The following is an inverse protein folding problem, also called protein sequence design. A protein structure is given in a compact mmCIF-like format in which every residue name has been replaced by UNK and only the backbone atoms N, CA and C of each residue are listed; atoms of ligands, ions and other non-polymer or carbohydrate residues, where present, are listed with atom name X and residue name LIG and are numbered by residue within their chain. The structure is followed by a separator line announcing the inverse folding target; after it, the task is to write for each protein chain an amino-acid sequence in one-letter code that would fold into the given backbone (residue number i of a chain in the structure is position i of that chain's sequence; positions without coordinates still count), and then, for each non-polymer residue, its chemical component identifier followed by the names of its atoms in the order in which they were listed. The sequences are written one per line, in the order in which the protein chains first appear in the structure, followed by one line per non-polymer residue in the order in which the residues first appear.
data_IF_674077773144
#
_entry.id   IF_674077773144
#
_cell.length_a   1.000
_cell.length_b   1.000
_cell.length_c   1.000
_cell.angle_alpha   90.00
_cell.angle_beta   90.00
_cell.angle_gamma   90.00
#
_symmetry.space_group_name_H-M   'P 1'
#
loop_
_entity.id
_entity.type
_entity.pdbx_description
1 polymer ?
#
# COMPACT_ATOMS: atom_id res chain seq x y z
N UNK A 1 -3.63 16.33 -1.82
CA UNK A 1 -2.90 17.88 -2.42
C UNK A 1 -1.58 17.62 -3.36
N UNK A 2 -1.48 16.59 -3.86
CA UNK A 2 0.07 16.73 -4.58
C UNK A 2 1.56 17.20 -3.62
N UNK A 3 1.43 17.08 -1.86
CA UNK A 3 2.21 17.51 -1.31
C UNK A 3 3.33 16.51 -1.02
N UNK A 4 3.04 15.21 -0.71
CA UNK A 4 3.58 14.29 -0.17
C UNK A 4 3.65 13.17 -1.53
N UNK A 5 4.91 12.57 -1.36
CA UNK A 5 5.53 11.73 -2.35
C UNK A 5 5.71 10.52 -1.29
N UNK A 6 5.33 9.34 -1.72
CA UNK A 6 5.38 7.88 -1.03
C UNK A 6 6.06 7.22 -1.79
N UNK A 7 7.15 6.53 -1.21
CA UNK A 7 7.89 5.51 -1.75
C UNK A 7 8.18 3.98 -0.90
N UNK A 8 7.43 3.00 -1.72
CA UNK A 8 7.75 1.65 -0.93
C UNK A 8 9.13 1.32 -0.60
N UNK A 9 10.06 0.92 -0.39
CA UNK A 9 11.19 0.49 -0.03
C UNK A 9 10.86 -1.63 0.63
N UNK A 10 11.53 -2.26 -0.29
CA UNK A 10 10.69 -3.75 -0.40
C UNK A 10 12.18 -4.78 -0.06
N UNK A 11 12.84 -4.21 0.59
CA UNK A 11 14.49 -5.16 0.71
C UNK A 11 14.72 -6.59 1.21
N UNK A 12 14.72 -7.67 -0.02
CA UNK A 12 14.86 -8.88 0.22
C UNK A 12 15.92 -9.77 1.55
N UNK A 13 16.97 -8.82 1.85
CA UNK A 13 17.96 -9.07 2.96
C UNK A 13 17.00 -8.84 4.02
N UNK A 14 17.68 -10.29 4.82
CA UNK A 14 16.64 -10.18 5.70
C UNK A 14 16.70 -9.41 7.04
N UNK A 15 17.01 -8.48 7.42
CA UNK A 15 17.29 -7.33 8.15
C UNK A 15 16.97 -6.40 7.26
N UNK A 16 16.45 -6.12 6.14
CA UNK A 16 16.27 -5.23 5.58
C UNK A 16 15.12 -4.88 5.26
N UNK A 17 15.06 -3.06 5.05
CA UNK A 17 14.20 -1.99 5.10
C UNK A 17 12.98 -2.55 4.48
N UNK A 18 11.69 -2.53 5.32
CA UNK A 18 10.32 -2.59 4.54
C UNK A 18 9.68 -1.70 4.53
N UNK A 19 9.76 -0.68 4.41
CA UNK A 19 9.29 0.80 4.81
C UNK A 19 8.71 1.22 3.47
N UNK A 20 7.47 1.72 4.01
CA UNK A 20 6.88 2.90 3.71
C UNK A 20 7.52 4.61 3.73
N UNK A 21 8.20 5.22 3.05
CA UNK A 21 8.68 6.62 2.85
C UNK A 21 8.12 7.96 2.71
N UNK A 22 8.04 8.37 3.79
CA UNK A 22 7.35 9.82 3.01
C UNK A 22 7.92 10.67 2.88
N UNK A 23 7.60 11.80 1.65
CA UNK A 23 8.50 12.97 1.76
C UNK A 23 7.78 13.93 1.03
N UNK A 24 7.92 15.31 1.79
CA UNK A 24 7.47 16.70 1.66
C UNK A 24 7.81 16.72 0.06
N UNK A 25 6.59 17.13 -1.14
CA UNK A 25 7.17 17.45 -2.52
C UNK A 25 6.73 18.43 -2.67
N UNK A 26 7.39 19.78 -3.47
CA UNK A 26 7.71 20.46 -3.74
C UNK A 26 6.95 21.11 -4.84
N UNK A 27 5.90 22.03 -5.31
CA UNK A 27 5.45 22.31 -6.92
C UNK A 27 5.99 22.00 -8.18
N UNK A 28 7.90 22.32 -7.66
CA UNK A 28 8.70 21.79 -8.91
C UNK A 28 9.38 20.32 -8.86
N UNK A 29 8.91 19.64 -7.79
CA UNK A 29 8.56 17.99 -7.99
C UNK A 29 10.15 17.46 -7.04
N UNK A 30 10.44 18.27 -6.12
CA UNK A 30 11.35 18.14 -5.32
C UNK A 30 11.02 17.58 -3.84
N UNK A 31 11.84 15.97 -3.98
CA UNK A 31 11.64 15.32 -2.39
C UNK A 31 12.43 16.26 -1.45
N UNK A 32 11.72 16.20 -0.27
CA UNK A 32 12.38 16.66 0.78
C UNK A 32 12.06 15.83 2.70
N UNK A 33 13.05 16.49 3.15
CA UNK A 33 12.23 15.72 4.59
C UNK A 33 11.86 14.54 4.74
N UNK A 34 12.61 13.29 4.48
CA UNK A 34 11.91 12.37 4.25
C UNK A 34 11.70 11.63 5.52
N UNK A 35 10.79 10.84 6.02
CA UNK A 35 10.47 10.41 7.04
C UNK A 35 9.98 8.74 6.68
N UNK A 36 9.61 7.95 7.74
CA UNK A 36 8.93 6.49 7.87
C UNK A 36 7.59 6.97 8.24
N UNK A 37 6.52 6.50 6.96
CA UNK A 37 5.34 6.22 7.48
C UNK A 37 4.85 5.29 7.83
N UNK A 38 5.38 4.15 7.70
CA UNK A 38 5.39 2.67 7.95
C UNK A 38 6.44 1.84 7.88
N UNK A 39 6.74 0.67 8.66
CA UNK A 39 6.89 -0.05 8.81
C UNK A 39 6.69 -1.57 8.55
N UNK A 40 6.75 -2.34 7.88
CA UNK A 40 6.12 -3.77 7.68
C UNK A 40 6.86 -4.71 8.51
N UNK A 41 8.32 -4.53 8.66
CA UNK A 41 9.64 -5.89 9.75
C UNK A 41 8.99 -6.05 10.68
N UNK A 42 8.75 -7.27 10.78
CA UNK A 42 9.61 -8.49 9.72
C UNK A 42 8.80 -9.09 8.76
N UNK A 43 7.09 -8.30 8.70
CA UNK A 43 6.35 -8.98 7.83
C UNK A 43 6.63 -8.61 6.38
N UNK A 44 5.64 -9.31 5.66
CA UNK A 44 6.28 -9.02 3.93
C UNK A 44 5.87 -7.98 3.91
N UNK A 45 6.78 -6.72 2.67
CA UNK A 45 6.74 -5.33 2.45
C UNK A 45 4.94 -5.03 1.79
N UNK A 46 4.67 -3.82 1.44
CA UNK A 46 3.92 -3.20 0.68
C UNK A 46 4.46 -3.85 -0.95
N UNK A 47 3.93 -3.50 -1.82
CA UNK A 47 4.13 -3.68 -3.20
C UNK A 47 3.77 -2.36 -3.88
N UNK A 48 2.42 -2.44 -4.71
CA UNK A 48 1.62 -1.45 -5.43
C UNK A 48 0.93 -0.59 -4.25
N UNK A 49 0.42 0.75 -4.62
CA UNK A 49 -0.06 1.55 -3.71
C UNK A 49 -1.14 2.71 -4.44
N UNK A 50 -2.31 2.53 -3.76
CA UNK A 50 -3.06 3.90 -4.54
C UNK A 50 -3.44 4.76 -3.31
N UNK A 51 -4.16 5.83 -3.84
CA UNK A 51 -4.53 7.26 -2.68
C UNK A 51 -6.32 6.97 -3.06
N UNK A 52 -7.19 7.58 -2.08
CA UNK A 52 -7.95 8.03 -2.34
C UNK A 52 -8.36 9.73 -1.94
N UNK A 53 -9.79 9.90 -2.01
CA UNK A 53 -9.62 11.54 -2.08
C UNK A 53 -9.87 12.38 -0.70
N UNK A 54 -9.44 11.55 0.23
CA UNK A 54 -9.54 12.16 1.38
C UNK A 54 -7.62 11.63 2.30
N UNK A 55 -7.10 11.46 0.99
CA UNK A 55 -5.81 11.11 1.40
C UNK A 55 -5.04 9.36 1.84
N UNK A 56 -6.36 8.85 2.08
CA UNK A 56 -5.80 7.65 2.86
C UNK A 56 -5.14 6.80 1.83
N UNK A 57 -4.06 6.12 2.10
CA UNK A 57 -3.16 5.17 1.13
C UNK A 57 -3.52 3.97 1.30
N UNK A 58 -3.72 3.08 0.18
CA UNK A 58 -4.54 1.77 0.09
C UNK A 58 -2.94 0.98 -0.18
N UNK A 59 -2.66 0.02 0.78
CA UNK A 59 -1.48 -0.49 -0.02
C UNK A 59 -1.86 -2.24 -0.18
N UNK A 60 -1.17 -2.84 -1.26
CA UNK A 60 -1.02 -4.28 -1.27
C UNK A 60 0.40 -5.25 -0.07
N UNK A 61 0.19 -5.53 0.84
CA UNK A 61 1.01 -6.01 1.34
C UNK A 61 0.53 -7.31 2.02
N UNK A 62 1.67 -7.82 2.41
CA UNK A 62 1.31 -9.29 3.19
C UNK A 62 1.35 -10.43 2.98
N UNK A 63 1.72 -11.54 3.56
CA UNK A 63 1.46 -12.81 3.12
C UNK A 63 0.68 -13.59 4.12
N UNK A 64 -0.43 -15.00 3.32
CA UNK A 64 -0.91 -15.60 4.46
C UNK A 64 -0.02 -17.03 4.31
N UNK A 65 1.17 -17.62 3.56
CA UNK A 65 1.76 -18.23 3.79
C UNK A 65 3.26 -17.94 3.38
N UNK A 66 3.96 -18.64 4.50
CA UNK A 66 5.57 -18.59 4.03
C UNK A 66 5.87 -18.60 2.74
N UNK A 67 7.08 -17.87 2.28
CA UNK A 67 7.44 -18.85 0.99
C UNK A 67 8.74 -18.29 0.53
N UNK A 68 9.26 -19.23 2.09
CA UNK A 68 10.99 -19.59 2.09
C UNK A 68 11.84 -18.00 1.97
N UNK A 69 11.63 -16.82 2.08
CA UNK A 69 12.03 -15.88 2.64
C UNK A 69 12.17 -15.21 3.95
N UNK A 70 12.71 -14.73 4.38
CA UNK A 70 13.47 -13.72 6.12
C UNK A 70 11.61 -13.27 6.22
N UNK A 71 10.17 -12.91 5.17
CA UNK A 71 9.33 -12.23 5.72
C UNK A 71 8.46 -13.27 6.57
N UNK A 72 7.88 -12.71 7.59
CA UNK A 72 7.13 -13.29 8.66
C UNK A 72 5.65 -13.06 8.06
N UNK A 73 4.38 -13.91 8.69
CA UNK A 73 2.95 -13.58 8.64
C UNK A 73 2.13 -12.42 9.31
N UNK A 74 3.73 -11.63 9.64
CA UNK A 74 2.78 -10.55 10.71
C UNK A 74 2.22 -9.50 10.18
N UNK A 75 2.31 -9.58 8.62
CA UNK A 75 1.66 -8.60 8.08
C UNK A 75 0.71 -9.76 7.26
N UNK A 76 -0.62 -10.08 7.32
CA UNK A 76 -1.46 -10.57 6.55
C UNK A 76 -1.82 -10.20 5.06
N UNK A 77 -1.75 -11.12 4.10
CA UNK A 77 -2.53 -10.79 2.85
C UNK A 77 -3.69 -9.50 2.49
N UNK A 78 -3.05 -8.62 2.02
CA UNK A 78 -4.43 -7.73 1.67
C UNK A 78 -4.26 -6.53 1.56
N UNK A 79 -5.39 -5.35 1.14
CA UNK A 79 -4.82 -4.35 1.62
C UNK A 79 -5.11 -3.56 2.57
N UNK A 80 -3.49 -2.71 3.23
CA UNK A 80 -4.07 -2.04 4.36
C UNK A 80 -4.34 -0.62 4.14
N UNK A 81 -4.84 0.38 4.40
CA UNK A 81 -5.95 1.38 4.78
C UNK A 81 -4.87 2.20 5.52
N UNK A 82 -3.81 3.40 5.23
CA UNK A 82 -3.70 4.13 6.13
C UNK A 82 -4.11 5.46 6.37
N UNK A 83 -4.58 6.01 7.14
CA UNK A 83 -4.92 7.47 7.42
C UNK A 83 -3.78 8.39 6.87
N UNK A 84 -3.83 9.87 5.96
CA UNK A 84 -2.61 10.40 6.39
C UNK A 84 -1.76 10.92 7.06
N UNK A 85 -2.36 10.23 8.24
CA UNK A 85 -1.42 10.29 9.54
C UNK A 85 -0.51 9.19 9.95
N UNK A 86 -0.43 7.70 9.08
CA UNK A 86 -0.26 6.39 9.46
C UNK A 86 -0.89 5.92 9.69
N UNK A 87 -1.97 6.23 10.62
CA UNK A 87 -2.85 5.51 11.36
C UNK A 87 -3.64 4.22 10.59
N UNK A 88 -3.38 3.00 10.97
CA UNK A 88 -3.90 1.56 10.03
C UNK A 88 -6.04 1.54 10.39
N UNK A 89 -6.20 2.26 9.41
CA UNK A 89 -7.61 2.46 9.56
C UNK A 89 -8.34 0.81 9.03
N UNK A 90 -8.00 0.10 8.17
CA UNK A 90 -8.71 -0.75 7.49
C UNK A 90 -7.77 -1.94 6.89
N UNK A 91 -7.89 -2.67 7.28
CA UNK A 91 -7.26 -4.11 6.42
C UNK A 91 -8.71 -4.86 5.67
N UNK A 92 -8.40 -5.15 4.39
CA UNK A 92 -9.38 -5.58 3.82
C UNK A 92 -8.25 -7.11 2.92
N UNK A 93 -8.44 -8.14 3.57
CA UNK A 93 -8.18 -9.61 3.18
C UNK A 93 -8.47 -10.03 1.77
N UNK A 94 -7.20 -10.10 1.20
CA UNK A 94 -7.24 -11.03 -0.19
C UNK A 94 -6.66 -12.34 0.09
N UNK A 95 -7.55 -13.42 -0.04
CA UNK A 95 -7.18 -15.08 -0.30
C UNK A 95 -6.49 -15.49 -1.07
N UNK A 96 -5.15 -14.91 -1.74
CA UNK A 96 -4.12 -15.37 -2.00
C UNK A 96 -3.23 -14.79 -2.17
N UNK A 97 -2.01 -15.33 -1.66
CA UNK A 97 -0.11 -15.20 -1.95
C UNK A 97 0.30 -14.60 -3.00
N UNK A 98 0.73 -13.00 -2.93
CA UNK A 98 1.09 -12.76 -4.16
C UNK A 98 0.30 -11.00 -4.85
N UNK A 99 -0.64 -10.56 -3.57
CA UNK A 99 -0.96 -9.21 -3.68
C UNK A 99 0.09 -8.41 -4.39
N UNK A 100 -0.10 -7.17 -5.88
CA UNK A 100 0.75 -6.77 -6.31
C UNK A 100 0.40 -5.31 -6.27
N UNK A 101 -0.62 -5.01 -6.60
CA UNK A 101 -1.20 -3.62 -6.87
C UNK A 101 -2.70 -3.44 -6.60
N UNK A 102 -3.04 -2.11 -6.82
CA UNK A 102 -4.37 -1.61 -6.40
C UNK A 102 -4.93 -0.42 -7.42
N UNK A 103 -6.27 -0.55 -7.72
CA UNK A 103 -6.52 1.05 -8.52
C UNK A 103 -7.46 1.19 -8.50
N UNK A 104 -8.13 2.38 -7.91
CA UNK A 104 -9.69 2.87 -8.05
C UNK A 104 -10.09 3.12 -9.48
N UNK A 105 -11.17 2.35 -9.85
CA UNK A 105 -12.10 3.01 -11.04
C UNK A 105 -13.41 2.91 -10.96
N UNK A 106 -14.00 2.12 -12.15
CA UNK A 106 -15.23 2.32 -12.24
C UNK A 106 -15.54 3.56 -12.77
N UNK A 107 -17.38 3.67 -13.10
CA UNK A 107 -17.96 4.89 -13.39
C UNK A 107 -17.91 6.14 -12.19
N UNK A 108 -17.59 5.76 -10.99
CA UNK A 108 -18.23 6.43 -10.30
C UNK A 108 -16.29 6.88 -8.89
N UNK A 109 -15.92 5.73 -9.95
CA UNK A 109 -13.96 5.60 -9.03
C UNK A 109 -14.36 4.77 -7.55
N UNK A 110 -15.72 4.27 -7.16
CA UNK A 110 -15.53 4.06 -6.04
C UNK A 110 -15.36 2.27 -5.80
N UNK A 111 -14.47 2.04 -7.31
CA UNK A 111 -14.12 0.01 -7.43
C UNK A 111 -12.43 0.23 -7.18
N UNK A 112 -12.14 -0.22 -5.94
CA UNK A 112 -10.92 -0.61 -5.74
C UNK A 112 -10.95 -1.85 -6.71
N UNK A 113 -9.43 -2.18 -7.38
CA UNK A 113 -9.43 -3.23 -8.06
C UNK A 113 -7.67 -3.83 -7.63
N UNK A 114 -7.56 -4.93 -7.54
CA UNK A 114 -6.56 -5.65 -6.91
C UNK A 114 -6.09 -6.37 -7.57
N UNK A 115 -4.63 -6.73 -8.14
CA UNK A 115 -4.40 -7.69 -8.55
C UNK A 115 -3.20 -8.42 -7.73
N UNK A 116 -3.94 -10.01 -7.75
CA UNK A 116 -3.02 -10.84 -6.81
C UNK A 116 -2.71 -12.07 -7.70
N UNK A 117 -1.62 -12.38 -8.16
CA UNK A 117 -1.24 -13.57 -8.35
C UNK A 117 -2.01 -14.05 -9.98
N UNK A 118 -2.55 -14.46 -9.83
CA UNK A 118 -3.26 -15.08 -11.24
C UNK A 118 -5.01 -14.53 -11.10
N UNK A 119 -5.43 -13.80 -10.31
CA UNK A 119 -6.87 -13.73 -9.96
C UNK A 119 -7.14 -11.77 -9.89
N UNK A 120 -7.73 -11.31 -10.60
CA UNK A 120 -8.52 -9.74 -10.09
C UNK A 120 -9.53 -10.13 -9.20
N UNK A 121 -9.38 -9.13 -7.83
CA UNK A 121 -10.21 -9.00 -7.09
C UNK A 121 -10.65 -7.38 -7.01
N UNK A 122 -11.98 -7.08 -6.79
CA UNK A 122 -12.67 -5.98 -6.48
C UNK A 122 -14.01 -5.67 -5.62
N UNK A 123 -14.08 -4.48 -4.87
CA UNK A 123 -14.52 -3.77 -4.35
C UNK A 123 -15.01 -2.41 -4.09
N UNK A 124 -16.11 -2.15 -3.40
CA UNK A 124 -16.73 -0.97 -3.34
C UNK A 124 -16.08 -0.42 -1.92
N UNK A 125 -16.04 1.16 -1.88
CA UNK A 125 -15.19 1.72 -1.43
C UNK A 125 -16.26 2.96 -0.61
N UNK A 126 -16.00 3.55 0.33
CA UNK A 126 -16.75 4.67 1.00
C UNK A 126 -16.34 5.73 0.36
N UNK A 127 -14.79 5.73 0.23
CA UNK A 127 -14.08 6.75 -0.54
C UNK A 127 -14.27 6.57 -1.65
N UNK A 128 -13.78 7.78 -2.51
CA UNK A 128 -13.59 7.51 -3.96
C UNK A 128 -12.02 7.84 -3.90
N UNK A 129 -11.92 7.34 -5.30
CA UNK A 129 -10.62 7.61 -5.99
C UNK A 129 -10.20 8.88 -6.23
N UNK A 130 -8.94 8.65 -6.59
CA UNK A 130 -8.18 10.46 -7.32
C UNK A 130 -8.57 10.49 -8.56
N UNK A 131 -9.08 11.80 -9.25
CA UNK A 131 -8.62 11.60 -10.99
C UNK A 131 -8.14 12.55 -10.80
N UNK A 132 -6.87 12.51 -11.54
CA UNK A 132 -5.92 13.33 -12.09
C UNK A 132 -6.63 14.10 -13.60
#
# INVERSE_FOLDING_TARGET
DDSTLYVLETEQAAEGPRLIRAYDLSAEGTASNMRIFHDFFPGRSGDGMTIDREGNLYVAAGLNQRRGTSETLDTVAGIHVFSPSGELLEHIPIPEDTITNAAFGGPDLRTLYVTAGKTLFSFTTDTTGTRR
#
